data_IF_544736384720
#
_entry.id   IF_544736384720
#
_cell.length_a   1.000
_cell.length_b   1.000
_cell.length_c   1.000
_cell.angle_alpha   90.00
_cell.angle_beta   90.00
_cell.angle_gamma   90.00
#
_symmetry.space_group_name_H-M   'P 1'
#
loop_
_entity.id
_entity.type
_entity.pdbx_description
1 polymer ?
#
# COMPACT_ATOMS: atom_id res chain seq x y z
N UNK A 1 3.86 3.68 -7.82
CA UNK A 1 4.45 2.45 -9.02
C UNK A 1 5.70 3.25 -9.43
N UNK A 2 6.00 2.03 -9.57
CA UNK A 2 7.40 2.46 -10.36
C UNK A 2 7.94 3.39 -11.29
N UNK A 3 8.82 4.06 -10.87
CA UNK A 3 9.31 5.36 -11.94
C UNK A 3 9.64 4.69 -13.50
N UNK A 4 9.06 4.26 -14.59
CA UNK A 4 9.13 3.68 -15.43
C UNK A 4 10.28 4.69 -16.39
N UNK A 5 10.37 5.50 -16.04
CA UNK A 5 11.39 6.39 -16.92
C UNK A 5 12.95 5.48 -16.83
N UNK A 6 13.45 5.09 -15.42
CA UNK A 6 14.68 3.92 -14.98
C UNK A 6 14.56 2.77 -15.68
N UNK A 7 13.74 2.67 -16.30
CA UNK A 7 13.72 0.94 -16.46
C UNK A 7 14.29 0.79 -18.46
N UNK A 8 15.26 0.44 -18.85
CA UNK A 8 15.58 -0.28 -19.75
C UNK A 8 15.05 -1.16 -20.15
N UNK A 9 14.13 -0.70 -21.60
CA UNK A 9 12.79 -1.84 -22.26
C UNK A 9 13.57 -2.38 -23.06
N UNK A 10 15.01 -2.71 -23.79
CA UNK A 10 15.19 -3.22 -24.39
C UNK A 10 15.04 -5.47 -23.69
N UNK A 11 14.72 -5.64 -25.11
CA UNK A 11 13.65 -6.76 -25.05
C UNK A 11 15.05 -8.23 -24.76
N UNK A 12 14.75 -8.94 -23.73
CA UNK A 12 16.10 -9.72 -23.57
C UNK A 12 16.22 -10.38 -21.52
N UNK A 13 16.88 -11.50 -21.43
CA UNK A 13 16.83 -11.52 -20.29
C UNK A 13 18.31 -11.48 -19.62
N UNK A 14 18.44 -10.81 -18.61
CA UNK A 14 19.52 -10.43 -17.89
C UNK A 14 19.56 -11.21 -16.78
N UNK A 15 20.75 -12.04 -16.06
CA UNK A 15 20.71 -12.53 -14.87
C UNK A 15 21.37 -11.36 -14.18
N UNK A 16 20.76 -11.27 -13.19
CA UNK A 16 20.99 -9.91 -12.03
C UNK A 16 21.99 -10.42 -10.62
N UNK A 17 21.78 -11.53 -10.60
CA UNK A 17 22.11 -11.99 -9.28
C UNK A 17 22.18 -13.49 -8.78
N UNK A 18 23.33 -14.08 -8.63
CA UNK A 18 23.13 -15.94 -7.94
C UNK A 18 22.98 -15.82 -6.52
N UNK A 19 21.62 -15.93 -6.21
CA UNK A 19 20.98 -16.32 -4.61
C UNK A 19 22.01 -17.57 -4.46
N UNK A 20 21.95 -18.50 -5.21
CA UNK A 20 22.71 -20.06 -4.41
C UNK A 20 23.99 -19.61 -4.48
N UNK A 21 25.10 -18.47 -4.62
CA UNK A 21 26.32 -18.24 -3.81
C UNK A 21 25.77 -17.76 -3.02
N UNK A 22 25.10 -16.98 -2.51
CA UNK A 22 24.63 -16.05 -1.79
C UNK A 22 24.12 -16.81 -0.64
N UNK A 23 23.80 -17.90 -0.37
CA UNK A 23 23.27 -19.16 0.24
C UNK A 23 24.22 -20.10 0.73
N UNK A 24 25.23 -19.96 -0.37
CA UNK A 24 26.32 -20.99 0.20
C UNK A 24 27.35 -19.88 1.22
N UNK A 25 27.76 -19.06 1.12
CA UNK A 25 28.11 -17.71 2.03
C UNK A 25 27.40 -17.68 3.26
N UNK A 26 26.01 -17.16 3.33
CA UNK A 26 25.64 -16.92 4.67
C UNK A 26 24.51 -18.35 5.18
N UNK A 27 24.77 -18.58 6.59
CA UNK A 27 24.15 -19.33 7.11
C UNK A 27 22.35 -19.35 6.70
N UNK A 28 22.15 -18.03 6.85
CA UNK A 28 20.78 -17.49 6.99
C UNK A 28 20.39 -16.16 6.29
N UNK A 29 19.46 -16.62 5.03
CA UNK A 29 19.32 -15.70 3.35
C UNK A 29 17.93 -15.35 3.63
N UNK A 30 17.38 -14.02 4.05
CA UNK A 30 15.81 -13.73 4.08
C UNK A 30 15.49 -12.61 3.31
N UNK A 31 14.15 -12.08 3.47
CA UNK A 31 13.69 -10.88 2.51
C UNK A 31 14.04 -9.96 1.56
N UNK A 32 13.60 -11.21 0.40
CA UNK A 32 14.13 -11.36 -1.24
C UNK A 32 12.95 -9.63 -1.55
N UNK A 33 13.84 -8.95 -1.83
CA UNK A 33 13.51 -8.03 -2.52
C UNK A 33 13.94 -7.54 -3.77
N UNK A 34 13.08 -7.22 -4.73
CA UNK A 34 14.06 -6.55 -6.06
C UNK A 34 13.59 -5.37 -6.48
N UNK A 35 14.57 -4.52 -6.74
CA UNK A 35 14.28 -3.05 -7.51
C UNK A 35 12.78 -2.99 -8.33
N UNK A 36 12.44 -1.97 -8.38
CA UNK A 36 11.53 -0.94 -9.41
C UNK A 36 11.95 -1.33 -10.61
N UNK A 37 13.15 -0.91 -11.40
CA UNK A 37 14.18 -1.55 -12.60
C UNK A 37 13.88 -2.97 -12.68
N UNK A 38 14.21 -3.79 -11.82
CA UNK A 38 15.02 -5.27 -12.05
C UNK A 38 15.85 -4.99 -11.84
N UNK A 39 17.23 -3.92 -11.97
CA UNK A 39 18.40 -4.08 -11.54
C UNK A 39 19.11 -4.69 -10.60
N UNK A 40 18.21 -4.51 -9.37
CA UNK A 40 18.98 -4.94 -7.76
C UNK A 40 18.26 -6.13 -7.55
N UNK A 41 18.58 -6.64 -6.63
CA UNK A 41 17.85 -7.73 -5.59
C UNK A 41 18.23 -7.67 -4.54
N UNK A 42 17.70 -7.39 -3.46
CA UNK A 42 18.21 -7.04 -1.62
C UNK A 42 17.78 -8.09 -1.01
N UNK A 43 18.57 -8.47 -0.01
CA UNK A 43 17.93 -9.81 0.96
C UNK A 43 19.40 -9.64 2.02
N UNK A 44 18.38 -10.02 3.28
CA UNK A 44 19.13 -9.90 4.62
C UNK A 44 19.09 -10.84 4.68
N UNK A 45 21.05 -10.91 5.36
CA UNK A 45 21.98 -12.36 5.38
C UNK A 45 22.47 -12.16 7.06
N UNK A 46 22.87 -13.55 7.21
CA UNK A 46 23.55 -13.72 8.71
C UNK A 46 24.95 -13.37 8.68
N UNK A 47 25.88 -12.38 9.36
CA UNK A 47 27.10 -12.56 8.37
C UNK A 47 27.69 -13.57 10.05
N UNK A 48 27.59 -13.40 11.09
CA UNK A 48 27.80 -14.05 12.54
C UNK A 48 26.57 -13.90 13.40
N UNK A 49 26.97 -15.03 14.33
CA UNK A 49 25.86 -15.07 15.70
C UNK A 49 24.63 -13.85 16.06
N UNK A 50 25.38 -12.88 15.91
CA UNK A 50 24.76 -11.47 16.27
C UNK A 50 25.19 -10.47 15.26
N UNK A 51 25.30 -10.61 14.03
CA UNK A 51 26.03 -9.42 12.96
C UNK A 51 24.75 -10.05 12.08
N UNK A 52 24.04 -8.89 11.28
CA UNK A 52 23.14 -9.15 10.17
C UNK A 52 23.99 -8.17 9.31
N UNK A 53 23.90 -8.13 7.92
CA UNK A 53 24.27 -7.35 6.62
C UNK A 53 22.88 -7.35 5.95
N UNK A 54 22.60 -6.45 4.82
CA UNK A 54 21.60 -6.15 3.66
C UNK A 54 22.99 -6.37 2.73
N UNK A 55 22.52 -7.64 1.57
CA UNK A 55 23.09 -7.83 0.30
C UNK A 55 22.29 -7.43 -0.70
N UNK A 56 23.07 -6.67 -1.59
CA UNK A 56 22.37 -6.16 -2.80
C UNK A 56 23.00 -6.74 -4.01
N UNK A 57 22.76 -7.94 -4.76
CA UNK A 57 23.46 -8.38 -5.76
C UNK A 57 24.65 -9.29 -5.40
N UNK A 58 24.39 -9.60 -4.12
CA UNK A 58 25.93 -10.52 -3.89
C UNK A 58 26.68 -9.57 -3.06
N UNK A 59 26.68 -8.42 -2.87
CA UNK A 59 27.92 -7.19 -2.01
C UNK A 59 27.00 -6.72 -0.80
N UNK A 60 27.39 -6.76 -0.09
CA UNK A 60 26.70 -6.71 1.45
C UNK A 60 27.26 -5.17 1.56
N UNK A 61 26.60 -4.87 2.30
CA UNK A 61 26.66 -2.89 3.01
C UNK A 61 27.67 -2.96 3.83
N UNK A 62 29.10 -1.52 3.82
CA UNK A 62 30.05 -2.25 4.85
C UNK A 62 29.79 -2.45 6.38
N UNK A 63 28.79 -1.83 6.34
CA UNK A 63 28.32 -1.52 8.20
C UNK A 63 27.73 -2.55 8.46
N UNK A 64 28.41 -3.56 9.63
CA UNK A 64 27.77 -4.18 10.56
C UNK A 64 26.60 -3.79 11.48
N UNK A 65 25.52 -4.42 11.31
CA UNK A 65 23.71 -4.19 11.40
C UNK A 65 23.72 -5.80 12.65
N UNK A 66 22.85 -5.11 13.80
CA UNK A 66 22.59 -6.02 14.89
C UNK A 66 21.34 -6.49 14.08
N UNK A 67 20.27 -6.06 13.83
CA UNK A 67 19.28 -5.92 13.04
C UNK A 67 19.12 -5.20 11.86
N UNK A 68 18.06 -6.19 10.70
CA UNK A 68 17.57 -5.45 9.76
C UNK A 68 16.43 -6.03 9.10
N UNK A 69 15.28 -5.38 8.92
CA UNK A 69 14.37 -5.48 8.66
C UNK A 69 13.36 -4.96 7.34
N UNK A 70 12.16 -4.97 7.31
CA UNK A 70 11.71 -4.49 6.41
C UNK A 70 12.46 -3.72 4.97
N UNK A 71 13.04 -4.52 4.36
CA UNK A 71 13.69 -3.46 3.21
C UNK A 71 12.76 -3.48 2.09
N UNK A 72 12.82 -1.80 1.54
CA UNK A 72 12.38 -1.69 0.63
C UNK A 72 12.88 -0.54 -0.55
N UNK A 73 12.54 -1.11 -1.82
CA UNK A 73 13.18 -0.16 -2.73
C UNK A 73 12.02 0.69 -2.73
N UNK A 74 12.33 2.68 -2.92
CA UNK A 74 11.59 3.49 -3.16
C UNK A 74 11.36 3.55 -4.44
N UNK A 75 10.13 4.23 -4.60
CA UNK A 75 9.59 5.04 -6.41
C UNK A 75 11.02 5.29 -7.33
N UNK A 76 12.24 5.99 -6.09
CA UNK A 76 13.29 6.39 -7.20
C UNK A 76 14.73 5.12 -7.32
N UNK A 77 14.14 3.85 -6.89
CA UNK A 77 14.94 2.80 -6.50
C UNK A 77 16.06 2.96 -5.49
N UNK A 78 16.27 3.48 -4.85
CA UNK A 78 16.95 3.78 -3.68
C UNK A 78 16.00 2.68 -2.57
N UNK A 79 17.52 1.90 -2.28
CA UNK A 79 16.69 0.63 -1.49
C UNK A 79 16.63 1.64 0.58
N UNK A 80 16.00 1.19 0.71
CA UNK A 80 16.19 1.64 2.47
C UNK A 80 15.57 0.19 3.13
N UNK A 81 15.95 0.61 4.86
CA UNK A 81 16.13 -1.03 5.31
C UNK A 81 15.84 0.19 6.58
N UNK A 82 14.46 -0.34 8.15
CA UNK A 82 15.10 -0.25 9.05
C UNK A 82 16.08 -1.07 9.77
N UNK A 83 17.68 -0.42 10.25
CA UNK A 83 18.15 -0.97 11.02
C UNK A 83 18.65 -0.99 12.42
N UNK A 84 19.34 -1.92 13.15
CA UNK A 84 19.74 -1.52 14.08
C UNK A 84 20.64 -1.60 14.18
N UNK A 85 21.58 -0.48 15.02
CA UNK A 85 23.08 -0.40 15.70
C UNK A 85 22.84 0.33 16.63
N UNK A 86 24.25 0.13 17.26
CA UNK A 86 24.64 -0.16 19.15
C UNK A 86 23.70 0.24 20.12
N UNK A 87 22.50 -0.80 19.28
CA UNK A 87 20.95 -0.98 20.52
C UNK A 87 20.46 0.10 20.20
N UNK A 88 20.57 0.99 18.90
CA UNK A 88 19.90 2.15 18.51
C UNK A 88 19.19 1.68 17.04
N UNK A 89 17.87 2.02 16.90
CA UNK A 89 17.19 1.90 16.00
C UNK A 89 17.26 3.24 14.66
N UNK A 90 17.17 3.40 13.17
CA UNK A 90 17.69 4.39 12.33
C UNK A 90 16.95 3.55 10.99
N UNK A 91 16.67 4.40 10.07
CA UNK A 91 16.63 4.16 8.63
C UNK A 91 17.95 3.91 7.89
N UNK A 92 18.27 2.96 6.75
CA UNK A 92 19.48 2.90 5.83
C UNK A 92 18.83 3.42 5.03
N UNK A 93 19.67 4.21 3.84
CA UNK A 93 19.36 4.40 2.54
C UNK A 93 21.04 3.88 1.82
N UNK A 94 20.73 2.45 0.84
CA UNK A 94 21.89 2.25 0.20
C UNK A 94 22.98 2.58 0.67
N UNK A 95 23.06 1.86 2.02
CA UNK A 95 23.88 1.59 2.88
C UNK A 95 24.00 2.66 4.01
N UNK A 96 23.57 3.81 3.54
CA UNK A 96 24.24 5.28 4.21
C UNK A 96 23.15 5.03 5.55
N UNK A 97 23.41 5.11 6.59
CA UNK A 97 22.17 5.77 8.22
C UNK A 97 22.02 6.99 8.26
N UNK A 98 20.92 7.09 8.37
CA UNK A 98 20.04 8.56 8.90
C UNK A 98 21.15 9.01 9.92
N UNK A 99 21.22 10.16 10.32
CA UNK A 99 22.64 10.49 11.32
C UNK A 99 21.80 10.05 13.04
N UNK A 100 19.88 10.53 12.88
CA UNK A 100 19.95 10.42 14.19
C UNK A 100 19.04 8.98 14.01
N UNK A 101 18.73 8.76 15.96
CA UNK A 101 18.62 7.64 16.28
C UNK A 101 17.73 7.23 17.11
N UNK A 102 17.19 6.19 17.27
CA UNK A 102 15.81 6.04 18.27
C UNK A 102 15.66 4.95 19.07
N UNK A 103 14.66 4.71 19.80
CA UNK A 103 14.17 3.85 20.60
C UNK A 103 13.90 2.81 19.63
N UNK A 104 12.87 3.09 18.51
CA UNK A 104 12.35 2.48 17.60
C UNK A 104 12.06 2.99 16.51
N UNK A 105 11.99 2.63 15.06
CA UNK A 105 11.59 3.10 14.17
C UNK A 105 10.77 2.11 13.30
N UNK A 106 9.67 2.53 12.68
CA UNK A 106 8.41 1.24 11.57
C UNK A 106 8.31 2.69 10.52
N UNK A 107 7.36 1.20 10.37
CA UNK A 107 6.12 2.67 9.20
C UNK A 107 6.80 3.08 7.58
N UNK A 108 8.13 3.06 7.14
CA UNK A 108 8.84 3.62 5.86
C UNK A 108 7.31 3.85 5.44
N UNK A 109 7.38 5.34 4.69
CA UNK A 109 6.37 5.89 3.83
C UNK A 109 6.87 6.77 2.56
N UNK A 110 6.99 6.70 1.64
CA UNK A 110 7.58 7.19 0.18
C UNK A 110 6.88 8.44 -0.40
N UNK A 111 7.50 9.57 -0.23
CA UNK A 111 6.70 10.31 -1.74
C UNK A 111 6.61 9.38 -2.96
N UNK A 112 5.91 10.05 -3.73
CA UNK A 112 5.38 9.48 -5.00
C UNK A 112 6.50 9.53 -5.92
N UNK A 113 7.47 10.26 -5.58
CA UNK A 113 8.69 10.44 -6.41
C UNK A 113 10.19 9.59 -5.70
N UNK A 114 9.74 9.35 -4.62
CA UNK A 114 10.26 8.10 -3.73
C UNK A 114 11.43 9.36 -3.50
N UNK A 115 11.74 11.25 -3.73
CA UNK A 115 12.82 11.64 -2.77
C UNK A 115 12.59 11.98 -1.55
N UNK A 116 11.25 12.02 -0.88
CA UNK A 116 11.34 11.88 0.68
C UNK A 116 10.94 10.54 1.03
N UNK A 117 11.29 10.19 2.40
CA UNK A 117 11.15 9.01 3.03
C UNK A 117 11.18 9.47 4.34
N UNK A 118 9.64 9.14 4.79
CA UNK A 118 9.14 9.61 6.10
C UNK A 118 9.06 7.72 7.10
N UNK A 119 9.36 7.91 8.38
CA UNK A 119 8.75 6.94 9.09
C UNK A 119 8.19 7.05 10.44
N UNK A 120 7.75 6.53 11.03
CA UNK A 120 7.23 6.54 12.48
C UNK A 120 8.07 6.05 13.62
N UNK A 121 8.81 7.22 14.36
CA UNK A 121 9.37 7.01 15.42
C UNK A 121 8.72 6.62 17.34
N UNK A 122 10.26 6.67 17.92
CA UNK A 122 9.58 7.09 19.21
C UNK A 122 10.61 6.95 20.23
N UNK A 123 10.95 7.90 20.48
CA UNK A 123 11.92 8.25 21.68
C UNK A 123 11.31 9.03 22.69
N UNK A 124 12.03 8.77 23.96
CA UNK A 124 11.71 8.94 25.29
C UNK A 124 10.29 8.56 25.51
N UNK A 125 9.91 7.76 25.18
CA UNK A 125 8.66 7.32 25.70
C UNK A 125 7.21 8.06 24.91
N UNK A 126 7.70 9.10 24.27
CA UNK A 126 7.47 10.27 22.77
C UNK A 126 7.17 9.30 21.23
N UNK A 127 5.97 9.68 20.76
CA UNK A 127 6.34 9.20 19.15
C UNK A 127 5.60 10.53 18.03
N UNK A 128 6.83 10.05 17.27
CA UNK A 128 6.37 11.21 15.83
C UNK A 128 6.85 10.38 14.94
N UNK A 129 6.73 11.58 14.09
CA UNK A 129 7.25 11.01 12.13
C UNK A 129 8.90 11.75 12.21
N UNK A 130 9.75 10.99 11.60
CA UNK A 130 10.80 11.76 10.70
C UNK A 130 11.07 11.72 8.93
N UNK A 131 11.06 12.59 8.69
CA UNK A 131 11.50 12.53 7.59
C UNK A 131 13.10 12.78 7.22
N UNK A 132 13.11 12.04 6.24
CA UNK A 132 14.69 11.78 5.42
C UNK A 132 15.87 12.27 6.74
N UNK A 133 15.54 11.72 8.18
CA UNK A 133 16.14 11.70 9.48
C UNK A 133 16.09 13.18 10.05
N UNK A 134 14.96 13.71 9.67
CA UNK A 134 14.77 14.71 10.45
C UNK A 134 13.59 14.80 11.34
N UNK A 135 13.46 14.14 12.44
CA UNK A 135 12.68 14.04 13.50
C UNK A 135 11.89 15.08 13.72
N UNK A 136 10.32 15.14 14.47
CA UNK A 136 9.75 16.21 14.62
C UNK A 136 10.46 16.80 16.11
N UNK A 137 10.21 18.19 16.34
CA UNK A 137 10.40 18.67 17.47
C UNK A 137 9.38 18.01 18.86
N UNK A 138 8.26 17.96 18.11
CA UNK A 138 7.06 18.16 19.20
C UNK A 138 6.63 16.46 18.51
N UNK A 139 6.71 16.01 19.78
CA UNK A 139 5.79 14.27 20.04
C UNK A 139 5.23 14.19 21.16
N UNK A 140 4.17 13.15 21.11
CA UNK A 140 2.77 12.79 21.63
C UNK A 140 3.28 11.55 22.17
N UNK A 141 1.81 11.72 23.06
CA UNK A 141 1.78 10.30 23.70
C UNK A 141 1.81 9.22 22.96
N UNK A 142 1.26 8.82 21.98
CA UNK A 142 1.01 7.69 20.69
C UNK A 142 1.09 8.23 19.63
N UNK A 143 1.12 7.50 18.64
CA UNK A 143 1.12 7.62 17.18
C UNK A 143 0.94 6.46 16.43
N UNK A 144 -0.21 6.03 15.66
CA UNK A 144 -0.92 5.23 15.35
C UNK A 144 -0.54 5.04 14.12
N UNK A 145 -0.70 5.66 13.33
CA UNK A 145 -0.45 5.91 11.46
C UNK A 145 -0.28 7.25 11.31
N UNK A 146 -0.19 7.82 9.66
CA UNK A 146 0.22 8.93 9.28
C UNK A 146 -0.03 8.69 7.92
N UNK A 147 -0.26 10.20 7.25
CA UNK A 147 -0.03 9.84 5.40
C UNK A 147 0.81 10.56 5.26
N UNK A 148 1.63 10.58 4.23
CA UNK A 148 2.51 11.31 3.51
C UNK A 148 2.17 12.34 2.15
N UNK A 149 1.86 13.25 1.91
CA UNK A 149 1.42 13.91 0.92
C UNK A 149 2.23 13.18 -0.29
N UNK A 150 1.86 13.71 -1.57
CA UNK A 150 2.38 13.14 -2.81
C UNK A 150 3.91 13.80 -3.01
N UNK A 151 3.32 14.82 -2.55
CA UNK A 151 5.15 15.40 -2.99
C UNK A 151 6.28 15.14 -1.83
N UNK A 152 5.55 14.80 -0.66
CA UNK A 152 6.26 14.30 0.57
C UNK A 152 6.63 15.54 1.09
N UNK A 153 6.27 16.88 1.23
CA UNK A 153 6.19 17.84 2.13
C UNK A 153 5.64 17.84 3.27
N UNK A 154 4.55 17.04 3.10
CA UNK A 154 3.25 17.53 4.05
C UNK A 154 3.18 16.12 4.87
N UNK A 155 2.78 15.70 6.29
CA UNK A 155 2.39 14.69 6.74
C UNK A 155 1.24 14.83 8.30
N UNK A 156 0.45 13.66 8.15
CA UNK A 156 -0.90 14.24 9.03
C UNK A 156 -0.91 12.86 9.77
N UNK A 157 -0.41 13.05 11.13
CA UNK A 157 -0.21 12.08 11.50
C UNK A 157 -1.56 11.96 12.82
N UNK A 158 -1.84 10.53 13.22
CA UNK A 158 -3.02 10.09 14.49
C UNK A 158 -2.19 10.24 15.18
N UNK A 159 -2.10 11.43 15.83
CA UNK A 159 -1.42 11.29 17.51
C UNK A 159 -2.65 11.50 19.00
N UNK A 160 -1.93 10.91 20.04
CA UNK A 160 -2.60 11.31 21.34
C UNK A 160 -2.27 12.31 21.38
N UNK A 161 -3.12 13.66 22.05
CA UNK A 161 -2.20 15.18 22.13
C UNK A 161 -2.39 14.81 24.40
N UNK A 162 -3.10 13.90 24.49
CA UNK A 162 -2.34 14.35 25.74
C UNK A 162 -2.21 12.85 26.44
N UNK A 163 -1.75 12.49 27.52
CA UNK A 163 -1.75 11.73 28.43
C UNK A 163 -2.53 10.87 29.26
N UNK A 164 -2.99 9.25 28.75
CA UNK A 164 -4.10 8.94 29.27
C UNK A 164 -3.94 7.50 30.47
N UNK A 165 -3.99 8.24 31.71
CA UNK A 165 -3.75 7.06 32.61
C UNK A 165 -4.67 5.73 32.31
N UNK A 166 -4.01 4.59 32.74
CA UNK A 166 -4.03 3.33 32.49
C UNK A 166 -6.16 3.32 33.27
N UNK A 167 -6.95 2.75 32.73
CA UNK A 167 -8.11 2.61 32.62
C UNK A 167 -9.25 4.15 33.12
N UNK A 168 -8.59 5.21 32.91
CA UNK A 168 -9.43 6.32 32.94
C UNK A 168 -10.30 6.70 31.97
N UNK A 169 -11.53 5.74 31.88
CA UNK A 169 -12.30 5.72 30.68
C UNK A 169 -12.98 7.09 30.62
N UNK A 170 -13.31 8.25 32.04
CA UNK A 170 -13.80 9.56 31.89
C UNK A 170 -12.57 10.25 30.90
N UNK A 171 -11.67 10.33 31.35
CA UNK A 171 -10.96 11.11 30.26
C UNK A 171 -10.84 10.91 29.11
N UNK A 172 -11.09 9.14 28.66
CA UNK A 172 -11.30 8.77 27.17
C UNK A 172 -12.34 9.71 26.57
N UNK A 173 -13.40 9.35 27.28
CA UNK A 173 -14.72 10.15 27.00
C UNK A 173 -14.26 11.61 26.61
N UNK A 174 -13.36 12.59 26.98
CA UNK A 174 -13.57 13.51 26.51
C UNK A 174 -12.67 13.90 25.43
N UNK A 175 -12.32 12.92 24.96
CA UNK A 175 -11.50 13.05 23.51
C UNK A 175 -9.93 13.31 23.76
N UNK A 176 -9.06 12.18 23.41
CA UNK A 176 -7.58 12.76 23.86
C UNK A 176 -6.45 12.20 22.07
N UNK A 177 -7.32 12.09 21.66
CA UNK A 177 -7.04 11.90 20.02
C UNK A 177 -7.05 13.19 18.97
N UNK A 178 -6.98 13.31 18.05
CA UNK A 178 -6.11 14.50 17.28
C UNK A 178 -5.47 14.60 16.26
N UNK A 179 -5.31 15.15 15.09
CA UNK A 179 -4.27 15.09 14.04
C UNK A 179 -3.06 15.87 13.80
N UNK A 180 -1.53 15.56 14.01
CA UNK A 180 -0.95 16.54 13.79
C UNK A 180 -0.22 16.24 12.19
N UNK A 181 -0.58 17.44 11.80
CA UNK A 181 -0.07 18.36 10.78
C UNK A 181 1.00 18.85 10.67
N UNK A 182 2.19 18.28 9.68
CA UNK A 182 3.41 18.70 9.62
C UNK A 182 4.16 19.07 11.24
N UNK A 183 3.76 18.68 12.31
CA UNK A 183 4.23 18.41 14.22
C UNK A 183 3.08 19.17 14.67
N UNK A 184 2.50 19.67 14.28
CA UNK A 184 1.12 20.58 15.17
C UNK A 184 -0.10 20.16 14.90
N UNK A 185 -0.65 19.74 15.63
CA UNK A 185 -1.84 19.13 16.22
C UNK A 185 -3.11 20.13 15.85
N UNK A 186 -4.06 19.95 15.34
CA UNK A 186 -5.48 20.28 14.94
C UNK A 186 -6.25 20.64 16.76
N UNK A 187 -6.69 21.97 16.90
CA UNK A 187 -7.22 22.14 18.21
C UNK A 187 -8.22 21.47 18.65
N UNK A 188 -9.04 20.41 17.44
CA UNK A 188 -10.16 19.42 18.34
C UNK A 188 -9.61 18.68 18.54
N UNK A 189 -10.47 17.44 19.79
CA UNK A 189 -9.90 16.43 20.21
C UNK A 189 -10.90 15.46 19.99
N UNK A 190 -10.89 14.07 19.44
CA UNK A 190 -11.55 13.21 19.31
C UNK A 190 -11.41 11.93 20.01
N UNK A 191 -12.36 10.75 19.77
CA UNK A 191 -12.34 10.01 20.88
C UNK A 191 -11.27 8.90 20.02
N UNK A 192 -11.33 8.72 18.98
CA UNK A 192 -10.36 8.21 18.26
C UNK A 192 -10.22 8.92 17.03
N UNK A 193 -9.11 8.72 15.88
CA UNK A 193 -8.95 9.60 14.83
C UNK A 193 -8.50 7.90 13.85
N UNK A 194 -8.95 8.13 12.61
CA UNK A 194 -8.04 7.01 11.55
C UNK A 194 -8.28 7.01 10.49
N UNK A 195 -7.21 6.43 9.18
CA UNK A 195 -7.02 6.45 7.99
C UNK A 195 -6.88 8.42 7.60
N UNK A 196 -5.90 8.68 8.03
CA UNK A 196 -5.64 10.08 7.30
C UNK A 196 -5.60 9.87 5.93
N UNK A 197 -5.82 11.05 5.22
CA UNK A 197 -5.39 11.26 3.53
C UNK A 197 -5.00 12.78 3.38
N UNK A 198 -4.62 12.91 2.54
CA UNK A 198 -4.49 14.01 1.86
C UNK A 198 -5.50 14.45 0.13
N UNK A 199 -5.52 15.54 0.13
CA UNK A 199 -5.81 15.79 -1.37
C UNK A 199 -4.67 15.52 -2.36
N UNK A 200 -5.28 15.53 -3.54
CA UNK A 200 -3.76 15.81 -4.40
C UNK A 200 -2.85 16.49 -4.53
N UNK A 201 -3.04 17.75 -3.64
CA UNK A 201 -2.27 19.18 -3.50
C UNK A 201 -1.52 19.26 -2.34
N UNK A 202 -1.64 17.80 -1.61
CA UNK A 202 -1.19 18.10 -0.33
C UNK A 202 -1.15 18.96 1.01
N UNK A 203 -2.19 19.24 0.94
CA UNK A 203 -2.77 21.21 1.41
C UNK A 203 -3.70 20.53 2.73
N UNK A 204 -4.29 19.62 2.12
CA UNK A 204 -6.21 19.52 2.59
C UNK A 204 -5.91 18.15 3.24
N UNK A 205 -6.19 17.55 4.46
CA UNK A 205 -6.49 16.71 5.22
C UNK A 205 -7.69 16.34 5.45
N UNK A 206 -8.17 15.17 5.26
CA UNK A 206 -9.71 14.06 5.69
C UNK A 206 -9.14 13.17 6.37
N UNK A 207 -9.81 12.79 7.57
CA UNK A 207 -10.01 11.77 8.10
C UNK A 207 -11.14 11.46 8.74
N UNK A 208 -11.24 9.82 9.45
CA UNK A 208 -12.18 9.28 10.26
C UNK A 208 -12.21 9.75 11.89
N UNK A 209 -12.76 10.10 12.25
CA UNK A 209 -13.12 10.88 13.61
C UNK A 209 -14.56 10.09 14.35
N UNK A 210 -13.66 9.50 15.62
CA UNK A 210 -14.92 9.37 16.40
C UNK A 210 -15.45 9.80 17.71
N UNK A 211 -16.76 11.20 17.49
CA UNK A 211 -16.94 11.99 18.28
C UNK A 211 -17.73 11.58 19.95
N UNK A 212 -18.16 10.49 19.52
CA UNK A 212 -19.03 10.04 20.67
C UNK A 212 -18.60 7.99 21.11
N UNK A 213 -19.26 7.43 21.89
CA UNK A 213 -18.74 5.90 21.91
C UNK A 213 -19.64 5.26 20.76
N UNK A 214 -20.43 6.08 20.32
CA UNK A 214 -21.46 5.38 19.15
C UNK A 214 -21.48 6.12 18.10
N UNK A 215 -21.36 7.60 17.99
CA UNK A 215 -21.04 8.57 16.55
C UNK A 215 -19.54 8.78 15.97
N UNK A 216 -19.48 8.58 14.56
CA UNK A 216 -18.83 9.01 13.71
C UNK A 216 -18.55 9.80 12.37
N UNK A 217 -17.85 10.53 12.13
CA UNK A 217 -18.26 11.39 10.77
C UNK A 217 -16.66 11.58 10.20
N UNK A 218 -16.72 11.98 9.12
CA UNK A 218 -14.91 12.86 8.95
C UNK A 218 -14.98 13.94 8.99
N UNK A 219 -13.66 14.16 9.55
CA UNK A 219 -12.83 15.76 9.75
C UNK A 219 -12.12 16.41 8.28
N UNK A 220 -12.26 17.48 7.95
CA UNK A 220 -11.50 18.19 6.78
C UNK A 220 -10.50 19.15 7.34
N UNK A 221 -9.47 19.13 7.63
CA UNK A 221 -8.75 20.62 7.99
C UNK A 221 -9.31 20.50 9.97
N UNK A 222 -9.65 20.00 10.52
CA UNK A 222 -9.87 20.33 12.02
C UNK A 222 -11.40 21.02 12.09
N UNK A 223 -12.55 20.72 10.75
CA UNK A 223 -14.15 20.75 10.97
C UNK A 223 -14.14 19.77 10.70
N UNK A 224 -14.90 19.38 11.97
CA UNK A 224 -15.52 17.89 11.23
C UNK A 224 -17.06 18.18 10.28
N UNK A 225 -17.59 17.27 9.79
CA UNK A 225 -19.13 17.40 9.35
C UNK A 225 -19.96 17.78 9.89
N UNK A 226 -21.04 18.02 9.97
CA UNK A 226 -22.32 18.15 11.02
C UNK A 226 -22.86 17.24 11.06
N UNK A 227 -22.80 16.28 9.94
CA UNK A 227 -23.25 14.91 9.86
C UNK A 227 -23.07 13.48 10.69
N UNK A 228 -23.35 12.87 11.22
CA UNK A 228 -22.76 11.58 11.76
C UNK A 228 -23.43 10.69 11.21
N UNK A 229 -22.68 9.66 11.97
CA UNK A 229 -22.95 8.09 11.07
C UNK A 229 -23.18 7.38 12.69
N UNK A 230 -23.59 6.13 12.62
CA UNK A 230 -23.01 5.20 13.51
C UNK A 230 -21.53 4.16 12.93
N UNK A 231 -21.48 4.68 11.69
CA UNK A 231 -19.89 4.23 11.11
C UNK A 231 -19.71 4.56 10.03
N UNK A 232 -18.30 5.05 9.65
CA UNK A 232 -17.68 5.87 8.61
C UNK A 232 -16.48 4.57 7.71
N UNK A 233 -16.04 4.58 7.17
CA UNK A 233 -14.57 3.68 6.87
C UNK A 233 -13.89 5.02 5.91
N UNK A 234 -12.64 4.92 6.07
CA UNK A 234 -11.56 5.51 5.27
C UNK A 234 -12.05 6.47 4.28
N UNK A 235 -11.96 7.87 4.96
CA UNK A 235 -11.86 8.96 3.56
C UNK A 235 -11.43 8.29 2.58
N UNK A 236 -11.33 9.83 1.42
CA UNK A 236 -10.75 10.02 0.58
C UNK A 236 -11.05 10.71 -0.46
N UNK A 237 -10.35 11.92 -0.72
CA UNK A 237 -10.25 12.79 -1.63
C UNK A 237 -10.64 12.51 -3.15
N UNK A 238 -11.91 12.91 -3.96
CA UNK A 238 -12.02 12.35 -4.86
C UNK A 238 -11.19 13.48 -6.10
N UNK A 239 -10.34 12.48 -6.79
CA UNK A 239 -9.13 13.48 -7.63
C UNK A 239 -10.10 14.16 -8.79
N UNK A 240 -9.22 15.44 -8.75
CA UNK A 240 -9.63 16.79 -10.14
C UNK A 240 -11.24 17.06 -8.87
N UNK A 241 -11.71 16.98 -7.88
CA UNK A 241 -12.96 17.42 -7.40
C UNK A 241 -12.32 17.70 -5.56
N UNK A 242 -13.36 18.67 -5.50
CA UNK A 242 -12.79 19.09 -4.20
C UNK A 242 -13.66 17.94 -3.00
N UNK A 243 -14.46 17.11 -3.55
CA UNK A 243 -15.53 16.30 -2.48
C UNK A 243 -14.59 15.36 -2.07
N UNK A 244 -15.02 14.54 -0.67
CA UNK A 244 -14.12 13.83 0.15
C UNK A 244 -15.50 12.80 -0.02
N UNK A 245 -15.08 11.65 -0.31
CA UNK A 245 -15.80 10.72 -0.68
C UNK A 245 -15.88 9.32 0.72
N UNK A 246 -17.10 8.88 1.08
CA UNK A 246 -16.78 7.89 2.14
C UNK A 246 -17.73 6.56 2.30
N UNK A 247 -17.49 5.59 2.89
CA UNK A 247 -18.42 4.43 3.04
C UNK A 247 -19.12 5.30 4.40
N UNK A 248 -20.43 4.82 4.33
CA UNK A 248 -21.35 5.40 5.84
C UNK A 248 -21.88 4.31 5.72
N UNK A 249 -22.77 4.13 7.41
CA UNK A 249 -23.71 3.63 7.80
C UNK A 249 -24.75 3.79 8.09
N UNK A 250 -25.59 3.96 7.50
CA UNK A 250 -27.25 5.03 7.72
C UNK A 250 -28.13 3.65 8.03
N UNK A 251 -29.09 3.85 8.67
CA UNK A 251 -30.18 3.19 9.22
C UNK A 251 -30.25 1.27 9.03
N UNK A 252 -28.68 1.36 9.26
CA UNK A 252 -28.10 -0.40 9.40
C UNK A 252 -27.85 -1.02 7.89
N UNK A 253 -27.55 -0.40 7.21
CA UNK A 253 -27.01 -0.59 5.85
C UNK A 253 -25.98 0.25 5.40
N UNK A 254 -24.87 0.11 4.06
CA UNK A 254 -23.50 0.84 3.58
C UNK A 254 -24.47 1.77 2.85
N UNK A 255 -23.54 2.81 2.45
CA UNK A 255 -23.93 3.27 1.19
C UNK A 255 -22.73 4.70 0.75
N UNK A 256 -21.93 4.86 0.04
CA UNK A 256 -21.01 6.08 0.10
C UNK A 256 -22.38 7.29 0.07
N UNK A 257 -21.37 8.14 0.76
CA UNK A 257 -21.57 9.73 0.79
C UNK A 257 -20.32 10.38 0.37
N UNK A 258 -20.74 11.60 -0.38
CA UNK A 258 -20.01 12.64 -0.45
C UNK A 258 -19.97 14.40 0.48
N UNK A 259 -19.25 14.73 1.11
CA UNK A 259 -19.79 15.65 1.65
C UNK A 259 -20.66 16.03 2.70
N UNK A 260 -20.89 15.23 3.41
CA UNK A 260 -21.85 14.61 4.66
C UNK A 260 -23.57 14.23 3.73
N UNK A 261 -23.20 14.29 2.28
CA UNK A 261 -24.66 13.67 2.15
C UNK A 261 -24.37 12.18 1.55
N UNK A 262 -25.46 11.25 1.06
CA UNK A 262 -25.61 10.42 0.60
C UNK A 262 -25.73 10.27 -0.84
N UNK A 263 -24.19 9.60 -1.37
CA UNK A 263 -23.81 10.00 -3.18
C UNK A 263 -24.64 9.11 -3.75
N UNK A 264 -24.14 7.87 -3.08
CA UNK A 264 -25.23 6.32 -3.69
C UNK A 264 -26.58 6.09 -3.46
N UNK A 265 -27.29 5.65 -4.44
CA UNK A 265 -28.57 5.52 -4.05
C UNK A 265 -29.33 3.87 -3.32
N UNK A 266 -28.41 2.81 -3.76
CA UNK A 266 -28.46 1.44 -3.24
C UNK A 266 -27.94 1.61 -1.54
N UNK A 267 -28.07 0.56 -1.09
CA UNK A 267 -27.79 0.32 -0.22
C UNK A 267 -27.21 -0.83 -0.23
N UNK A 268 -26.51 -1.11 0.70
CA UNK A 268 -25.02 -2.96 0.89
C UNK A 268 -25.31 -3.45 1.96
N UNK A 269 -25.02 -4.42 2.51
CA UNK A 269 -24.85 -5.06 3.47
C UNK A 269 -23.15 -4.56 4.70
N UNK A 270 -23.02 -4.19 3.34
CA UNK A 270 -21.07 -4.29 3.62
C UNK A 270 -20.77 -3.17 2.68
N UNK A 271 -19.60 -2.57 2.63
CA UNK A 271 -19.06 -1.62 1.44
C UNK A 271 -17.58 -0.54 2.16
N UNK A 272 -16.77 -0.98 1.64
CA UNK A 272 -15.21 -0.64 1.45
C UNK A 272 -14.32 -0.04 0.17
N UNK A 273 -13.41 0.29 0.96
CA UNK A 273 -12.06 0.27 -0.21
C UNK A 273 -13.01 0.71 -1.75
N UNK A 274 -13.39 2.12 -1.31
CA UNK A 274 -13.53 2.77 -2.49
C UNK A 274 -12.23 3.18 -3.57
N UNK A 275 -12.68 3.13 -4.62
CA UNK A 275 -11.86 3.41 -5.85
C UNK A 275 -12.03 4.56 -7.11
N UNK A 276 -11.35 5.25 -7.70
CA UNK A 276 -11.82 6.23 -8.38
C UNK A 276 -11.59 5.97 -9.79
N UNK A 277 -12.02 6.72 -10.81
CA UNK A 277 -11.27 6.20 -12.33
C UNK A 277 -10.10 7.52 -12.25
N UNK A 278 -9.45 7.61 -13.11
CA UNK A 278 -7.98 8.67 -13.10
C UNK A 278 -8.80 10.20 -13.61
N UNK A 279 -9.81 10.61 -13.90
CA UNK A 279 -10.39 11.51 -14.18
C UNK A 279 -11.63 11.79 -13.05
N UNK A 280 -11.26 11.15 -11.85
CA UNK A 280 -12.69 11.48 -10.56
C UNK A 280 -13.82 10.91 -11.29
N UNK A 281 -14.36 10.96 -12.08
CA UNK A 281 -15.75 10.49 -12.47
C UNK A 281 -16.65 9.57 -11.89
N UNK A 282 -15.76 8.53 -12.28
CA UNK A 282 -16.54 7.58 -11.53
C UNK A 282 -15.75 6.59 -10.45
N UNK A 283 -16.83 5.96 -9.49
CA UNK A 283 -16.42 5.08 -8.73
C UNK A 283 -16.67 3.95 -8.75
N UNK A 284 -15.60 3.03 -8.33
CA UNK A 284 -16.01 1.01 -7.76
C UNK A 284 -15.44 1.00 -5.90
N UNK A 285 -16.23 0.09 -5.96
CA UNK A 285 -16.05 -0.33 -4.21
C UNK A 285 -16.95 -1.74 -4.10
N UNK A 286 -16.05 -2.05 -3.19
CA UNK A 286 -15.99 -4.04 -2.72
C UNK A 286 -17.39 -3.50 -1.95
N UNK A 287 -18.37 -3.76 -2.40
CA UNK A 287 -20.10 -4.30 -1.44
C UNK A 287 -19.77 -5.64 -1.26
N UNK A 288 -21.01 -5.64 -0.28
CA UNK A 288 -22.39 -7.23 0.17
C UNK A 288 -23.17 -6.78 -0.45
N UNK A 289 -24.06 -6.76 -1.53
CA UNK A 289 -25.46 -7.05 -1.78
C UNK A 289 -26.55 -7.93 -1.03
N UNK A 290 -25.82 -9.32 -0.51
CA UNK A 290 -26.40 -9.63 0.56
C UNK A 290 -25.39 -10.71 1.52
N UNK A 291 -25.97 -11.52 2.46
CA UNK A 291 -24.79 -11.53 3.56
C UNK A 291 -23.77 -12.83 2.78
N UNK A 292 -22.73 -12.46 3.19
CA UNK A 292 -21.64 -13.49 2.35
C UNK A 292 -21.63 -13.58 0.83
N UNK A 293 -21.98 -12.64 0.06
CA UNK A 293 -21.62 -12.45 -1.18
C UNK A 293 -21.09 -10.89 -1.23
N UNK A 294 -19.72 -11.07 -1.69
CA UNK A 294 -19.10 -9.97 -2.37
C UNK A 294 -18.92 -9.98 -3.81
N UNK A 295 -19.07 -8.64 -4.23
CA UNK A 295 -18.88 -7.85 -5.55
C UNK A 295 -18.41 -6.76 -5.56
N UNK A 296 -17.78 -6.10 -6.50
CA UNK A 296 -17.68 -4.37 -7.13
C UNK A 296 -18.86 -4.08 -7.47
N UNK A 297 -19.37 -2.93 -6.96
CA UNK A 297 -19.74 -1.89 -7.43
C UNK A 297 -19.08 -0.82 -8.41
N UNK A 298 -19.65 -0.30 -9.41
CA UNK A 298 -19.38 0.85 -9.70
C UNK A 298 -20.41 1.37 -10.33
N UNK A 299 -20.55 2.80 -10.12
CA UNK A 299 -21.17 3.97 -10.18
C UNK A 299 -22.53 3.25 -9.56
N UNK A 300 -22.25 3.39 -8.45
CA UNK A 300 -23.50 2.80 -7.71
C UNK A 300 -24.71 1.49 -8.16
N UNK A 301 -24.09 0.55 -8.80
CA UNK A 301 -24.25 -0.36 -9.40
C UNK A 301 -23.45 -1.87 -9.45
N UNK A 302 -23.77 -2.35 -8.41
CA UNK A 302 -23.14 -3.82 -7.97
C UNK A 302 -23.15 -5.08 -9.47
N UNK A 303 -22.46 -5.35 -9.50
CA UNK A 303 -22.02 -6.43 -10.70
C UNK A 303 -22.91 -7.61 -10.51
N UNK A 304 -23.57 -8.05 -11.60
CA UNK A 304 -24.25 -9.70 -11.21
C UNK A 304 -23.70 -10.88 -10.94
N UNK A 305 -22.20 -10.75 -11.05
CA UNK A 305 -21.43 -11.63 -10.38
C UNK A 305 -21.11 -11.81 -9.03
N UNK A 306 -21.20 -12.53 -7.76
CA UNK A 306 -21.19 -12.68 -6.66
C UNK A 306 -19.82 -13.57 -6.36
N UNK A 307 -19.76 -13.59 -5.13
CA UNK A 307 -18.39 -14.46 -4.48
C UNK A 307 -18.23 -14.60 -2.86
N UNK A 308 -18.46 -16.10 -2.51
CA UNK A 308 -18.66 -16.32 -1.03
C UNK A 308 -17.73 -15.88 -0.28
N UNK A 309 -16.42 -15.91 -0.55
CA UNK A 309 -15.14 -15.29 -0.02
C UNK A 309 -14.58 -14.50 0.20
N UNK A 310 -13.98 -13.87 -0.87
CA UNK A 310 -13.76 -12.42 -0.63
C UNK A 310 -13.52 -11.49 -2.42
N UNK A 311 -13.34 -10.17 -2.14
CA UNK A 311 -12.93 -9.46 -2.67
C UNK A 311 -12.76 -8.36 -2.77
N UNK A 312 -11.30 -8.34 -3.74
CA UNK A 312 -10.45 -7.30 -3.22
C UNK A 312 -10.48 -6.25 -3.99
N UNK A 313 -10.02 -5.07 -3.47
CA UNK A 313 -10.25 -3.76 -4.02
C UNK A 313 -10.26 -2.97 -5.38
N UNK A 314 -11.03 -2.73 -6.01
CA UNK A 314 -11.52 -2.40 -7.55
C UNK A 314 -10.07 -1.51 -8.05
N UNK A 315 -9.81 -2.03 -8.95
CA UNK A 315 -9.23 -1.00 -9.94
C UNK A 315 -9.47 -0.59 -11.24
N UNK A 316 -9.07 0.50 -11.85
CA UNK A 316 -9.82 1.40 -12.83
C UNK A 316 -8.97 1.23 -13.73
N UNK A 317 -9.21 0.70 -15.38
CA UNK A 317 -8.59 0.85 -16.53
C UNK A 317 -7.65 2.19 -16.12
N UNK A 318 -6.63 2.83 -17.35
CA UNK A 318 -6.11 4.24 -17.50
C UNK A 318 -7.06 5.33 -17.84
N UNK A 319 -7.96 4.67 -18.60
CA UNK A 319 -9.40 5.68 -19.55
C UNK A 319 -10.54 5.55 -18.58
N UNK A 320 -10.39 4.39 -17.35
CA UNK A 320 -10.89 5.07 -16.36
C UNK A 320 -12.66 4.01 -16.95
N UNK A 321 -13.05 3.09 -17.91
CA UNK A 321 -13.72 2.87 -18.65
C UNK A 321 -13.76 1.18 -18.23
N UNK A 322 -12.62 0.60 -17.37
CA UNK A 322 -12.72 -0.89 -17.04
C UNK A 322 -12.16 -1.00 -15.87
N UNK A 323 -12.80 -2.11 -14.71
CA UNK A 323 -12.90 -2.34 -13.70
C UNK A 323 -12.61 -3.84 -13.72
N UNK A 324 -11.46 -4.26 -12.68
CA UNK A 324 -11.07 -5.27 -12.89
C UNK A 324 -10.73 -5.43 -10.67
N UNK A 325 -10.72 -6.71 -10.36
CA UNK A 325 -10.66 -6.88 -9.42
C UNK A 325 -10.31 -8.48 -8.75
N UNK A 326 -9.30 -8.47 -7.81
CA UNK A 326 -9.27 -10.04 -7.26
C UNK A 326 -10.29 -10.41 -6.68
N UNK A 327 -10.59 -11.74 -6.74
CA UNK A 327 -11.70 -12.17 -5.96
C UNK A 327 -11.62 -13.75 -5.66
N UNK A 328 -12.38 -14.41 -5.02
CA UNK A 328 -12.18 -15.57 -4.27
C UNK A 328 -13.64 -16.31 -4.45
N UNK A 329 -13.53 -17.45 -4.65
CA UNK A 329 -14.70 -18.43 -4.57
C UNK A 329 -13.81 -19.88 -4.24
N UNK A 330 -14.56 -20.88 -3.49
CA UNK A 330 -14.56 -21.65 -2.90
C UNK A 330 -13.12 -22.24 -3.15
N UNK A 331 -12.62 -21.18 -2.33
CA UNK A 331 -11.62 -21.88 -1.79
C UNK A 331 -10.16 -21.34 -2.87
N UNK A 332 -10.40 -20.74 -3.87
CA UNK A 332 -9.93 -20.45 -5.23
C UNK A 332 -9.98 -19.18 -5.85
N UNK A 333 -8.35 -18.45 -6.06
CA UNK A 333 -8.51 -17.45 -6.20
C UNK A 333 -8.64 -16.94 -7.77
N UNK A 334 -9.07 -15.68 -8.70
CA UNK A 334 -9.53 -15.24 -9.66
C UNK A 334 -9.20 -14.25 -9.82
N UNK A 335 -9.34 -13.66 -10.94
CA UNK A 335 -9.79 -12.33 -11.17
C UNK A 335 -10.79 -11.85 -12.10
N UNK A 336 -11.83 -10.78 -11.63
CA UNK A 336 -12.58 -10.51 -12.42
C UNK A 336 -12.52 -9.03 -13.18
N UNK A 337 -13.05 -8.73 -14.40
CA UNK A 337 -12.98 -7.57 -15.10
C UNK A 337 -14.46 -7.22 -15.79
N UNK A 338 -15.16 -6.79 -15.13
CA UNK A 338 -16.26 -5.70 -15.48
C UNK A 338 -17.31 -6.89 -15.25
N UNK A 339 -17.39 -7.09 -14.06
CA UNK A 339 -18.37 -8.12 -13.62
C UNK A 339 -18.46 -10.04 -14.30
N UNK A 340 -17.60 -10.04 -15.00
CA UNK A 340 -16.53 -11.75 -15.46
C UNK A 340 -15.51 -12.16 -15.07
N UNK A 341 -16.02 -13.08 -13.92
CA UNK A 341 -14.73 -14.37 -13.92
C UNK A 341 -13.70 -14.74 -15.04
N UNK A 342 -12.41 -14.72 -15.10
CA UNK A 342 -11.64 -15.39 -15.73
C UNK A 342 -11.96 -17.12 -15.47
N UNK A 343 -11.53 -18.30 -16.52
CA UNK A 343 -12.23 -19.05 -16.52
C UNK A 343 -11.25 -19.57 -15.59
N UNK A 344 -9.78 -19.25 -16.10
CA UNK A 344 -8.66 -20.25 -14.83
C UNK A 344 -8.86 -19.41 -13.38
N UNK A 345 -8.54 -20.45 -12.38
CA UNK A 345 -7.79 -20.36 -11.24
C UNK A 345 -7.40 -20.59 -10.63
N UNK A 346 -6.55 -20.11 -9.56
CA UNK A 346 -5.45 -20.24 -8.86
C UNK A 346 -5.27 -20.13 -7.46
N UNK A 347 -4.19 -20.83 -7.00
CA UNK A 347 -3.85 -21.10 -5.32
C UNK A 347 -4.15 -19.29 -4.64
N UNK A 348 -3.27 -18.71 -5.28
CA UNK A 348 -2.94 -17.27 -4.99
C UNK A 348 -3.26 -16.13 -6.15
N UNK A 349 -3.94 -15.14 -5.80
CA UNK A 349 -3.90 -13.75 -7.29
C UNK A 349 -3.43 -12.41 -6.75
N UNK A 350 -2.21 -11.93 -7.25
CA UNK A 350 -1.83 -10.54 -6.35
C UNK A 350 -2.39 -9.60 -7.45
N UNK A 351 -2.25 -8.23 -6.82
CA UNK A 351 -3.21 -7.20 -6.88
C UNK A 351 -2.40 -7.45 -8.79
N UNK A 352 -4.15 -7.18 -9.81
CA UNK A 352 -3.61 -6.81 -11.05
C UNK A 352 -3.43 -5.58 -11.53
N UNK A 353 -2.93 -5.61 -13.07
CA UNK A 353 -2.51 -4.55 -13.42
C UNK A 353 -3.13 -4.23 -15.03
N UNK A 354 -3.54 -3.35 -15.18
CA UNK A 354 -3.74 -2.92 -16.47
C UNK A 354 -2.39 -2.27 -17.95
N UNK A 355 -2.72 -2.71 -18.89
CA UNK A 355 -1.82 -1.97 -19.81
C UNK A 355 -2.34 -0.26 -19.74
N UNK A 356 -1.27 0.35 -20.32
CA UNK A 356 -1.66 1.58 -20.67
C UNK A 356 -2.86 2.15 -21.42
N UNK A 357 -3.40 1.09 -22.23
CA UNK A 357 -4.29 1.83 -23.30
C UNK A 357 -5.47 0.89 -22.06
N UNK A 358 -5.54 -0.25 -21.55
CA UNK A 358 -6.94 -0.62 -20.83
C UNK A 358 -7.35 -1.73 -21.46
N UNK A 359 -6.96 -2.33 -22.37
CA UNK A 359 -6.89 -3.30 -23.40
C UNK A 359 -6.59 -4.90 -22.20
N UNK A 360 -5.68 -4.64 -22.00
CA UNK A 360 -4.98 -6.20 -21.19
C UNK A 360 -5.13 -5.62 -19.97
N UNK A 361 -5.48 -7.03 -18.77
CA UNK A 361 -5.13 -7.08 -18.06
C UNK A 361 -4.44 -8.03 -17.39
N UNK A 362 -3.63 -7.97 -16.44
CA UNK A 362 -2.18 -8.94 -16.34
C UNK A 362 -2.16 -8.79 -14.89
N UNK A 363 -2.03 -10.41 -14.01
CA UNK A 363 -1.61 -10.69 -12.74
C UNK A 363 -0.56 -11.45 -12.51
N UNK A 364 0.33 -11.46 -11.46
CA UNK A 364 0.79 -12.68 -11.10
C UNK A 364 -0.10 -13.74 -10.24
N UNK A 365 0.45 -15.27 -10.08
CA UNK A 365 -0.32 -16.10 -9.74
C UNK A 365 0.30 -17.04 -9.52
N UNK A 366 -0.44 -17.80 -8.63
CA UNK A 366 0.51 -18.96 -7.48
C UNK A 366 -0.51 -20.15 -7.97
N UNK A 367 0.22 -21.31 -8.54
CA UNK A 367 -0.27 -22.30 -9.04
C UNK A 367 0.65 -23.63 -8.35
N UNK A 368 0.44 -24.58 -7.70
CA UNK A 368 0.79 -25.90 -7.32
C UNK A 368 2.71 -25.07 -6.83
N UNK A 369 2.57 -24.28 -6.05
CA UNK A 369 4.09 -24.06 -5.08
C UNK A 369 4.67 -23.51 -6.41
N UNK A 370 4.19 -22.62 -7.61
CA UNK A 370 5.06 -21.81 -8.70
C UNK A 370 4.42 -20.66 -9.22
N UNK A 371 4.99 -19.90 -9.48
CA UNK A 371 4.52 -18.53 -9.88
C UNK A 371 4.69 -18.22 -10.98
N UNK A 372 3.51 -17.38 -11.52
CA UNK A 372 3.56 -17.35 -12.62
C UNK A 372 2.55 -15.92 -13.14
N UNK A 373 2.92 -15.69 -14.74
CA UNK A 373 1.78 -14.45 -15.05
C UNK A 373 0.38 -15.13 -15.73
N UNK A 374 -0.24 -14.44 -15.84
CA UNK A 374 -1.40 -14.75 -16.48
C UNK A 374 -1.85 -13.06 -16.82
N UNK A 375 -2.02 -13.06 -18.51
CA UNK A 375 -2.56 -11.86 -19.13
C UNK A 375 -4.04 -12.43 -19.91
N UNK A 376 -5.44 -11.71 -19.50
CA UNK A 376 -6.49 -11.84 -19.98
C UNK A 376 -6.53 -13.57 -19.98
N UNK A 377 -6.60 -14.01 -19.08
CA UNK A 377 -7.60 -15.31 -18.93
C UNK A 377 -6.66 -16.46 -19.51
N UNK A 378 -5.23 -15.87 -19.97
CA UNK A 378 -4.12 -17.04 -20.78
C UNK A 378 -2.97 -16.78 -20.08
N UNK A 379 -2.61 -17.94 -19.27
CA UNK A 379 -1.96 -18.12 -18.64
C UNK A 379 -0.25 -18.27 -19.29
N UNK A 380 0.73 -17.73 -19.03
CA UNK A 380 1.92 -17.82 -19.09
C UNK A 380 2.95 -18.94 -18.96
N UNK A 381 3.38 -19.61 -19.98
CA UNK A 381 3.76 -20.77 -19.94
C UNK A 381 5.34 -20.98 -18.92
N UNK A 382 6.12 -19.64 -18.81
CA UNK A 382 6.95 -19.62 -17.66
C UNK A 382 6.86 -20.10 -16.62
N UNK A 383 7.51 -20.38 -15.34
CA UNK A 383 7.26 -20.99 -14.29
C UNK A 383 8.47 -20.51 -13.09
N UNK A 384 8.46 -19.29 -12.27
CA UNK A 384 9.57 -19.46 -11.07
C UNK A 384 9.20 -20.13 -10.02
N UNK A 385 10.55 -19.55 -9.15
CA UNK A 385 10.50 -19.90 -7.47
C UNK A 385 10.19 -18.74 -6.92
N UNK A 386 10.41 -17.60 -7.09
CA UNK A 386 9.97 -16.20 -6.78
C UNK A 386 9.48 -15.36 -7.96
N UNK A 387 8.47 -14.42 -8.03
CA UNK A 387 8.51 -13.30 -9.10
C UNK A 387 7.63 -11.98 -8.50
N UNK A 388 7.96 -11.03 -8.58
CA UNK A 388 7.26 -9.87 -8.28
C UNK A 388 6.11 -9.54 -9.42
N UNK A 389 5.73 -8.46 -8.95
CA UNK A 389 4.61 -7.99 -9.97
C UNK A 389 5.42 -7.31 -11.52
N UNK A 390 4.30 -7.87 -12.08
CA UNK A 390 4.63 -7.63 -13.74
C UNK A 390 4.43 -5.63 -13.52
N UNK A 391 5.67 -5.34 -14.54
CA UNK A 391 5.58 -3.58 -14.79
C UNK A 391 5.55 -3.73 -16.60
N UNK A 392 4.27 -3.22 -16.59
CA UNK A 392 4.06 -2.67 -18.30
C UNK A 392 5.22 -1.30 -18.80
N UNK A 393 5.59 -1.57 -19.70
CA UNK A 393 5.96 -0.61 -20.32
C UNK A 393 5.19 1.00 -20.31
N UNK A 394 5.31 2.22 -21.08
CA UNK A 394 4.33 3.38 -21.07
C UNK A 394 3.40 2.90 -22.33
N UNK A 395 4.34 2.34 -23.80
CA UNK A 395 3.72 2.24 -25.03
C UNK A 395 2.96 0.92 -24.59
N UNK A 396 2.56 -0.04 -23.59
CA UNK A 396 1.55 -1.44 -23.66
C UNK A 396 2.59 -2.26 -24.17
N UNK A 397 3.47 -2.18 -24.68
CA UNK A 397 4.15 -3.38 -25.64
C UNK A 397 5.15 -4.45 -25.07
N UNK A 398 5.45 -4.07 -23.93
CA UNK A 398 6.33 -5.07 -23.02
C UNK A 398 5.97 -4.83 -21.52
N UNK A 399 6.35 -6.26 -21.57
CA UNK A 399 6.56 -6.40 -19.81
C UNK A 399 8.12 -6.34 -19.11
N UNK A 400 8.60 -5.78 -18.16
CA UNK A 400 9.56 -6.57 -17.02
C UNK A 400 8.99 -7.93 -16.40
N UNK A 401 9.65 -8.30 -16.23
CA UNK A 401 9.82 -9.70 -15.60
C UNK A 401 10.89 -9.60 -15.14
N UNK A 402 10.35 -9.55 -13.10
CA UNK A 402 11.42 -9.92 -12.67
C UNK A 402 11.02 -11.35 -11.44
N UNK A 403 12.04 -12.02 -11.77
CA UNK A 403 11.80 -13.34 -11.35
C UNK A 403 12.87 -13.83 -10.75
N UNK A 404 13.07 -15.44 -10.04
CA UNK A 404 13.92 -16.32 -9.78
C UNK A 404 13.64 -17.51 -10.43
N UNK A 405 14.76 -17.99 -11.47
CA UNK A 405 14.70 -19.65 -11.34
C UNK A 405 16.11 -20.12 -11.67
N UNK A 406 16.51 -21.50 -10.81
CA UNK A 406 17.41 -22.29 -10.58
C UNK A 406 17.98 -21.21 -9.36
N UNK A 407 17.59 -20.53 -8.70
CA UNK A 407 18.54 -20.08 -7.50
C UNK A 407 19.14 -18.58 -8.22
N UNK A 408 18.83 -18.33 -9.33
CA UNK A 408 19.33 -16.81 -10.18
C UNK A 408 18.08 -16.30 -10.00
N UNK A 409 18.14 -14.78 -10.04
CA UNK A 409 17.55 -13.77 -10.06
C UNK A 409 17.90 -13.25 -11.23
N UNK A 410 17.08 -12.80 -12.25
CA UNK A 410 16.82 -11.95 -13.71
C UNK A 410 16.01 -11.28 -13.43
N UNK A 411 16.24 -10.11 -14.14
CA UNK A 411 15.06 -9.36 -15.46
C UNK A 411 15.14 -9.53 -16.68
N UNK A 412 13.99 -9.83 -16.93
CA UNK A 412 13.58 -9.85 -18.50
C UNK A 412 12.68 -9.04 -18.96
N UNK A 413 12.59 -8.55 -20.08
CA UNK A 413 11.01 -7.44 -20.78
C UNK A 413 11.37 -8.70 -22.37
N UNK A 414 9.53 -9.10 -22.14
CA UNK A 414 9.42 -9.92 -23.12
C UNK A 414 7.90 -8.65 -23.67
N UNK A 415 7.63 -9.02 -24.97
CA UNK A 415 6.38 -8.49 -25.72
C UNK A 415 4.97 -9.05 -24.63
N UNK A 416 4.57 -8.04 -24.94
CA UNK A 416 3.39 -8.38 -24.15
C UNK A 416 2.28 -9.61 -25.05
N UNK A 417 2.53 -9.12 -26.56
CA UNK A 417 2.13 -10.18 -27.70
C UNK A 417 2.67 -11.99 -26.95
N UNK A 418 3.77 -12.00 -26.86
CA UNK A 418 4.25 -13.49 -26.30
C UNK A 418 3.71 -14.10 -24.79
N UNK A 419 3.40 -13.13 -23.99
CA UNK A 419 2.68 -13.42 -22.75
C UNK A 419 1.76 -13.88 -23.30
N UNK A 420 0.39 -12.91 -23.97
CA UNK A 420 -0.82 -13.60 -24.40
C UNK A 420 -0.89 -14.64 -25.71
N UNK A 421 0.30 -15.31 -26.02
CA UNK A 421 0.40 -16.14 -27.25
C UNK A 421 -0.19 -15.97 -28.26
#
# INVERSE_FOLDING_TARGET
MPNQATVDWTAGKKTVADLGEIRKEYSEVREFVASPDGERIAVVVRKDDDVVGVCVNGQVWEQDLEKAWHLAFGPDNRLTALVRVDDEWTVAVDGELWEERYEFVWNTKFSADGSRIAAQMKQDMRYGVSVNGQAWETLYASCRDYALSGDGESVAALVQVEDLPEADIFKFLEGTWSVAVNEQPWERKYLNVYAPCFDETGKRVAVEVRTDATQYTVAEDDEPWETKYTCVWEPSFRPGHRGIVVPVRVSGAWTLAEGGKPLWKNRFMQLWRQRFSPDGKRIAAVVAPSYGRWTIAVDDVAWDQTFGDMVLAPLFSPDGKHVAATVKQENRWGVAVDGRAWSETFDMVWEPVFSPEGDVVLAKVERDGRYRLVANDRLWKPTFELLWDPVVSPDGKHVLVRGVVDEKYFRQVVSLGEIMG
#
